data_IF_757999108876
#
_entry.id   IF_757999108876
#
_cell.length_a   1.000
_cell.length_b   1.000
_cell.length_c   1.000
_cell.angle_alpha   90.00
_cell.angle_beta   90.00
_cell.angle_gamma   90.00
#
_symmetry.space_group_name_H-M   'P 1'
#
loop_
_entity.id
_entity.type
_entity.pdbx_description
1 polymer ?
#
# COMPACT_ATOMS: atom_id res chain seq x y z
N UNK A 1 -7.72 -27.77 13.66
CA UNK A 1 -7.34 -26.85 12.71
C UNK A 1 -6.67 -26.70 11.98
N UNK A 2 -7.07 -27.19 10.50
CA UNK A 2 -6.00 -27.03 9.55
C UNK A 2 -5.10 -25.76 9.26
N UNK A 3 -3.74 -25.50 9.30
CA UNK A 3 -3.23 -24.28 9.20
C UNK A 3 -1.79 -25.12 8.43
N UNK A 4 -1.17 -24.09 7.87
CA UNK A 4 -0.32 -24.29 7.42
C UNK A 4 1.24 -24.42 8.20
N UNK A 5 2.14 -26.09 7.96
CA UNK A 5 3.30 -26.31 8.52
C UNK A 5 4.06 -24.87 8.92
N UNK A 6 4.04 -24.80 10.63
CA UNK A 6 4.58 -23.16 11.14
C UNK A 6 6.26 -23.47 10.65
N UNK A 7 6.94 -22.74 9.82
CA UNK A 7 8.12 -22.26 9.37
C UNK A 7 9.18 -21.42 10.72
N UNK A 8 9.72 -22.13 11.36
CA UNK A 8 10.68 -21.58 12.39
C UNK A 8 11.23 -20.68 11.94
N UNK A 9 11.49 -19.91 13.27
CA UNK A 9 11.61 -18.69 12.44
C UNK A 9 12.93 -18.61 12.35
N UNK A 10 13.58 -18.36 11.34
CA UNK A 10 15.05 -18.23 10.83
C UNK A 10 15.52 -16.47 10.95
N UNK A 11 17.38 -16.85 10.91
CA UNK A 11 17.91 -15.11 10.99
C UNK A 11 18.83 -15.21 9.86
N UNK A 12 18.67 -14.34 9.58
CA UNK A 12 19.11 -13.77 8.03
C UNK A 12 20.73 -12.34 8.48
N UNK A 13 21.56 -12.35 7.99
CA UNK A 13 22.50 -11.48 7.87
C UNK A 13 22.34 -10.99 6.02
N UNK A 14 21.88 -11.43 5.45
CA UNK A 14 21.67 -10.81 3.74
C UNK A 14 20.07 -10.42 3.78
N UNK A 15 19.84 -8.83 2.80
CA UNK A 15 18.34 -8.80 2.97
C UNK A 15 17.44 -9.46 1.93
N UNK A 16 18.49 -10.06 0.77
CA UNK A 16 17.63 -10.80 -0.35
C UNK A 16 17.40 -12.24 0.01
N UNK A 17 18.08 -12.96 1.10
CA UNK A 17 17.46 -14.04 1.68
C UNK A 17 16.44 -14.12 2.99
N UNK A 18 16.57 -12.79 3.19
CA UNK A 18 15.37 -12.45 4.28
C UNK A 18 13.92 -12.28 3.84
N UNK A 19 14.27 -11.29 2.36
CA UNK A 19 12.79 -11.20 1.45
C UNK A 19 12.40 -12.39 0.61
N UNK A 20 13.21 -13.02 -0.15
CA UNK A 20 12.90 -14.57 -0.23
C UNK A 20 12.26 -15.56 0.70
N UNK A 21 12.71 -15.53 2.16
CA UNK A 21 11.83 -16.06 3.02
C UNK A 21 10.54 -15.91 3.64
N UNK A 22 10.28 -14.16 3.20
CA UNK A 22 9.16 -13.38 3.20
C UNK A 22 7.81 -13.84 2.54
N UNK A 23 8.39 -14.14 0.98
CA UNK A 23 8.04 -14.48 0.03
C UNK A 23 7.32 -15.73 -0.08
N UNK A 24 8.20 -16.50 0.37
CA UNK A 24 8.04 -18.21 0.50
C UNK A 24 7.28 -18.38 1.66
N UNK A 25 6.86 -18.25 2.94
CA UNK A 25 6.16 -17.81 3.95
C UNK A 25 4.52 -17.40 3.13
N UNK A 26 5.13 -16.15 3.04
CA UNK A 26 3.53 -15.66 2.23
C UNK A 26 2.52 -15.98 1.49
N UNK A 27 3.37 -16.75 0.01
CA UNK A 27 3.08 -17.69 -1.16
C UNK A 27 2.63 -18.65 -0.57
N UNK A 28 3.15 -19.34 0.51
CA UNK A 28 2.41 -20.85 1.47
C UNK A 28 1.20 -20.77 1.38
N UNK A 29 1.29 -19.37 2.55
CA UNK A 29 0.04 -19.03 3.24
C UNK A 29 -1.22 -18.68 2.41
N UNK A 30 -1.02 -18.28 1.21
CA UNK A 30 -1.94 -17.72 0.44
C UNK A 30 -2.59 -18.74 -0.16
N UNK A 31 -1.14 -19.54 -0.83
CA UNK A 31 -1.98 -21.09 -1.61
C UNK A 31 -2.73 -22.08 -1.03
N UNK A 32 -2.45 -22.08 0.40
CA UNK A 32 -2.92 -22.67 1.37
C UNK A 32 -4.77 -22.10 1.40
N UNK A 33 -4.38 -20.98 1.66
CA UNK A 33 -6.29 -20.28 1.94
C UNK A 33 -6.82 -20.32 0.51
N UNK A 34 -6.23 -20.24 -0.72
CA UNK A 34 -7.02 -20.58 -1.99
C UNK A 34 -7.46 -21.24 -2.44
N UNK A 35 -6.60 -22.84 -2.14
CA UNK A 35 -6.83 -24.11 -2.46
C UNK A 35 -7.86 -24.97 -1.36
N UNK A 36 -7.56 -24.30 -0.08
CA UNK A 36 -8.91 -24.44 0.85
C UNK A 36 -10.33 -23.66 0.58
N UNK A 37 -9.80 -22.94 0.00
CA UNK A 37 -11.89 -22.24 -0.18
C UNK A 37 -11.91 -22.62 -1.97
N UNK A 38 -11.14 -22.33 -2.61
CA UNK A 38 -11.64 -23.46 -3.91
C UNK A 38 -12.51 -24.82 -3.82
N UNK A 39 -11.73 -25.55 -3.08
CA UNK A 39 -12.56 -26.95 -2.54
C UNK A 39 -13.49 -26.53 -1.56
N UNK A 40 -13.34 -25.80 -0.66
CA UNK A 40 -14.59 -25.03 0.08
C UNK A 40 -16.22 -24.89 -0.90
N UNK A 41 -15.72 -23.80 -1.84
CA UNK A 41 -16.92 -23.45 -3.06
C UNK A 41 -16.86 -24.51 -4.16
N UNK A 42 -16.06 -25.54 -4.34
CA UNK A 42 -16.78 -26.80 -5.30
C UNK A 42 -17.51 -27.64 -4.85
N UNK A 43 -17.33 -27.50 -3.43
CA UNK A 43 -18.56 -28.65 -2.71
C UNK A 43 -17.87 -29.16 -1.28
N UNK A 44 -16.71 -29.07 -1.19
CA UNK A 44 -15.94 -30.65 -0.45
C UNK A 44 -16.42 -30.01 1.40
N UNK A 45 -16.63 -30.69 2.03
CA UNK A 45 -16.52 -30.33 3.46
C UNK A 45 -15.53 -30.39 3.85
N UNK A 46 -14.77 -29.23 4.23
CA UNK A 46 -13.46 -29.28 5.00
C UNK A 46 -13.55 -29.79 6.34
N UNK A 47 -12.60 -30.66 6.85
CA UNK A 47 -12.44 -31.21 7.95
C UNK A 47 -12.18 -30.58 9.44
N UNK A 48 -12.08 -29.00 9.07
CA UNK A 48 -12.46 -28.31 10.31
C UNK A 48 -11.45 -26.46 9.79
N UNK A 49 -11.56 -25.38 10.83
CA UNK A 49 -10.72 -23.79 10.74
C UNK A 49 -9.85 -24.24 9.75
N UNK A 50 -9.99 -23.65 9.07
CA UNK A 50 -8.38 -23.18 8.19
C UNK A 50 -8.13 -21.69 8.05
N UNK A 51 -6.96 -21.80 8.61
CA UNK A 51 -5.67 -20.53 9.22
C UNK A 51 -4.62 -20.57 8.32
N UNK A 52 -4.44 -19.51 7.87
CA UNK A 52 -2.91 -19.52 7.60
C UNK A 52 -2.71 -17.90 8.18
N UNK A 53 -0.97 -17.63 8.41
CA UNK A 53 -0.66 -16.16 9.38
C UNK A 53 -0.30 -15.69 8.37
N UNK A 54 0.50 -14.32 8.64
CA UNK A 54 1.12 -13.55 7.88
C UNK A 54 2.32 -13.97 8.34
N UNK A 55 3.54 -13.38 7.64
CA UNK A 55 5.08 -13.88 7.86
C UNK A 55 5.45 -12.24 8.41
N UNK A 56 5.96 -12.62 9.56
CA UNK A 56 7.05 -11.14 10.43
C UNK A 56 8.30 -10.85 10.17
N UNK A 57 8.96 -9.78 10.10
CA UNK A 57 10.23 -9.65 10.64
C UNK A 57 10.45 -8.86 11.68
N UNK A 58 11.45 -9.58 12.46
CA UNK A 58 11.91 -8.78 13.54
C UNK A 58 13.45 -8.45 13.46
N UNK A 59 13.98 -7.23 14.22
CA UNK A 59 15.01 -7.07 14.76
C UNK A 59 15.61 -6.72 16.00
N UNK A 60 16.21 -7.47 16.51
CA UNK A 60 17.09 -7.08 18.21
C UNK A 60 18.07 -5.99 18.28
N UNK A 61 18.13 -5.08 18.40
CA UNK A 61 18.90 -3.77 18.92
C UNK A 61 19.55 -3.86 20.41
N UNK A 62 20.94 -4.02 20.34
CA UNK A 62 21.57 -3.60 21.96
C UNK A 62 22.04 -2.48 21.87
N UNK A 63 21.84 -1.50 21.09
CA UNK A 63 22.78 -0.03 21.66
C UNK A 63 22.10 0.94 21.18
N UNK A 64 22.21 1.97 21.86
CA UNK A 64 21.33 3.43 21.30
C UNK A 64 22.48 3.91 20.25
N UNK A 65 23.13 3.38 20.07
CA UNK A 65 24.31 4.14 18.46
C UNK A 65 22.90 4.40 17.53
N UNK A 66 23.06 5.68 17.10
CA UNK A 66 22.53 6.25 16.35
C UNK A 66 23.14 5.80 14.88
N UNK A 67 22.71 5.44 14.13
CA UNK A 67 23.58 5.26 12.79
C UNK A 67 24.07 6.65 12.18
N UNK A 68 25.35 6.55 11.58
CA UNK A 68 25.08 8.02 10.74
C UNK A 68 24.83 8.00 9.37
N UNK A 69 23.20 8.03 9.40
CA UNK A 69 23.14 8.29 8.00
C UNK A 69 22.54 9.07 7.77
N UNK A 70 22.55 10.24 6.78
CA UNK A 70 21.91 11.35 6.40
C UNK A 70 20.52 11.18 6.02
N UNK A 71 19.79 9.55 5.67
CA UNK A 71 18.69 9.42 5.42
C UNK A 71 17.85 9.68 6.88
N UNK A 72 16.36 9.98 6.73
CA UNK A 72 15.74 10.28 7.47
C UNK A 72 15.04 8.97 8.05
N UNK A 73 14.87 7.80 7.47
CA UNK A 73 14.45 6.61 7.89
C UNK A 73 15.84 5.06 7.27
N UNK A 74 15.41 4.31 8.14
CA UNK A 74 15.97 3.00 7.59
C UNK A 74 16.83 2.42 8.70
N UNK A 75 16.29 2.74 10.31
CA UNK A 75 17.30 2.75 11.34
C UNK A 75 15.79 2.92 12.99
N UNK A 76 16.41 2.11 13.83
CA UNK A 76 15.31 1.98 14.88
C UNK A 76 15.54 3.49 16.03
N UNK A 77 15.28 3.54 16.84
CA UNK A 77 15.42 4.68 17.67
C UNK A 77 16.43 4.28 19.01
N UNK A 78 16.40 3.02 19.29
CA UNK A 78 17.22 2.65 20.66
C UNK A 78 17.25 1.31 20.11
N UNK A 79 17.88 0.48 21.53
CA UNK A 79 18.02 -0.89 22.11
C UNK A 79 16.59 -1.05 22.09
N UNK A 80 16.46 -2.68 21.54
CA UNK A 80 14.85 -3.01 21.95
C UNK A 80 14.77 -4.40 20.76
N UNK A 81 13.74 -5.11 20.68
CA UNK A 81 13.23 -5.90 19.92
C UNK A 81 12.26 -4.83 19.10
N UNK A 82 12.17 -4.95 18.05
CA UNK A 82 11.43 -4.35 16.78
C UNK A 82 10.90 -5.77 15.79
N UNK A 83 9.50 -5.28 15.57
CA UNK A 83 9.03 -6.26 15.02
C UNK A 83 7.77 -5.52 14.23
N UNK A 84 7.38 -5.69 13.13
CA UNK A 84 6.19 -6.22 12.02
C UNK A 84 5.67 -6.91 11.15
N UNK A 85 4.51 -7.22 11.05
CA UNK A 85 3.51 -8.01 10.53
C UNK A 85 3.86 -8.01 8.55
N UNK A 86 3.80 -8.30 7.78
CA UNK A 86 4.44 -8.15 6.36
C UNK A 86 3.64 -8.88 5.57
N UNK A 87 2.61 -8.19 4.30
CA UNK A 87 2.15 -8.58 3.31
C UNK A 87 2.24 -7.71 1.89
N UNK A 88 2.07 -8.80 1.09
CA UNK A 88 1.89 -8.45 -0.69
C UNK A 88 3.26 -8.19 -0.79
N UNK A 89 4.30 -9.03 -0.37
CA UNK A 89 5.87 -9.28 -0.88
C UNK A 89 5.79 -9.25 -2.10
N UNK A 90 4.95 -9.22 -3.30
CA UNK A 90 4.88 -9.22 -4.49
C UNK A 90 4.94 -7.99 -5.34
N UNK A 91 4.18 -7.04 -4.15
CA UNK A 91 3.75 -5.50 -4.26
C UNK A 91 5.20 -4.86 -3.69
N UNK A 92 5.88 -5.05 -2.57
CA UNK A 92 6.36 -4.49 -1.77
C UNK A 92 7.83 -4.66 -1.72
N UNK A 93 8.37 -5.93 -2.74
CA UNK A 93 9.47 -6.71 -2.36
C UNK A 93 10.28 -5.33 -2.78
N UNK A 94 10.60 -4.48 -3.64
CA UNK A 94 11.65 -3.35 -3.36
C UNK A 94 12.06 -2.42 -2.32
N UNK A 95 10.80 -2.10 -1.43
CA UNK A 95 10.67 -1.78 -0.48
C UNK A 95 10.99 -2.02 1.15
N UNK A 96 10.98 -3.64 0.72
CA UNK A 96 11.53 -4.49 1.75
C UNK A 96 12.88 -4.65 1.68
N UNK A 97 13.29 -4.89 0.33
CA UNK A 97 14.83 -5.37 0.47
C UNK A 97 15.70 -3.75 0.59
N UNK A 98 15.37 -2.74 0.20
CA UNK A 98 15.61 -1.33 0.43
C UNK A 98 15.69 -1.40 2.22
N UNK A 99 14.55 -1.68 2.59
CA UNK A 99 14.53 -1.28 4.34
C UNK A 99 15.39 -2.17 5.00
N UNK A 100 15.03 -3.45 4.11
CA UNK A 100 16.57 -4.79 5.38
C UNK A 100 17.78 -4.35 5.05
N UNK A 101 18.29 -3.52 3.73
CA UNK A 101 19.64 -3.26 3.60
C UNK A 101 19.71 -2.52 4.41
N UNK A 102 19.03 -1.24 4.35
CA UNK A 102 19.26 -0.18 5.59
C UNK A 102 19.34 -0.51 6.76
N UNK A 103 18.38 -1.49 7.20
CA UNK A 103 18.37 -1.92 8.67
C UNK A 103 19.59 -2.52 9.30
N UNK A 104 20.58 -3.61 8.00
CA UNK A 104 21.47 -4.35 8.57
C UNK A 104 23.09 -3.40 8.16
N UNK A 105 23.06 -2.37 7.09
CA UNK A 105 23.73 -1.34 6.47
C UNK A 105 23.99 -1.06 7.81
N UNK A 106 23.29 0.31 8.61
CA UNK A 106 22.94 1.04 9.46
C UNK A 106 23.28 0.49 11.42
N UNK A 107 22.98 -1.01 11.60
CA UNK A 107 22.82 -1.46 12.48
C UNK A 107 24.45 -2.06 12.99
N UNK A 108 24.28 -2.98 11.61
CA UNK A 108 25.89 -4.03 12.01
C UNK A 108 27.22 -3.40 12.10
N UNK A 109 27.53 -2.29 12.36
CA UNK A 109 28.92 -1.40 12.32
C UNK A 109 29.16 -1.43 13.78
N UNK A 110 28.48 -2.21 14.89
CA UNK A 110 28.84 -1.84 16.63
C UNK A 110 28.35 -3.07 16.92
N UNK A 111 27.22 -4.28 16.49
CA UNK A 111 27.36 -5.79 16.39
C UNK A 111 26.27 -5.74 15.35
N UNK A 112 26.33 -7.59 15.29
CA UNK A 112 25.98 -8.19 14.44
C UNK A 112 24.63 -8.18 14.86
N UNK A 113 23.84 -7.97 13.65
CA UNK A 113 22.58 -7.95 13.28
C UNK A 113 21.75 -8.71 12.36
N UNK A 114 20.77 -9.44 12.99
CA UNK A 114 20.56 -10.10 12.11
C UNK A 114 18.90 -9.78 11.78
N UNK A 115 18.31 -10.10 10.46
CA UNK A 115 16.64 -10.23 10.49
C UNK A 115 16.57 -11.84 10.75
N UNK A 116 14.97 -11.39 11.66
CA UNK A 116 14.91 -12.54 11.91
C UNK A 116 13.48 -12.63 11.53
N UNK A 117 12.90 -13.31 10.10
CA UNK A 117 11.50 -13.79 9.94
C UNK A 117 11.10 -15.22 10.18
N UNK A 118 10.12 -15.18 10.45
CA UNK A 118 9.00 -16.25 10.69
C UNK A 118 7.71 -16.33 10.55
N UNK A 119 6.97 -16.86 10.77
CA UNK A 119 5.20 -16.97 11.01
C UNK A 119 4.56 -16.41 11.82
N UNK A 120 3.92 -15.24 11.99
CA UNK A 120 3.49 -14.72 12.85
C UNK A 120 2.32 -15.30 13.44
N UNK A 121 1.55 -14.65 14.72
CA UNK A 121 -0.02 -15.05 15.10
C UNK A 121 -1.13 -14.50 14.89
N UNK A 122 -0.89 -13.40 13.77
CA UNK A 122 -1.59 -12.86 12.93
C UNK A 122 -2.24 -13.08 12.06
N UNK A 123 -3.35 -13.81 11.76
CA UNK A 123 -4.24 -14.64 10.61
C UNK A 123 -4.22 -13.85 9.66
N UNK A 124 -3.95 -14.38 8.27
CA UNK A 124 -4.74 -13.13 7.22
C UNK A 124 -6.22 -13.49 6.94
N UNK A 125 -7.08 -12.63 7.09
CA UNK A 125 -8.19 -12.93 6.31
C UNK A 125 -8.81 -13.44 4.85
N UNK A 126 -9.54 -14.47 4.69
CA UNK A 126 -9.38 -15.20 3.69
C UNK A 126 -9.87 -14.06 2.33
N UNK A 127 -10.37 -12.75 2.48
CA UNK A 127 -10.84 -12.00 2.11
C UNK A 127 -9.78 -11.17 0.79
N UNK A 128 -8.19 -11.25 1.83
CA UNK A 128 -7.30 -10.86 1.19
C UNK A 128 -6.82 -11.71 0.58
N UNK A 129 -7.11 -13.05 0.75
CA UNK A 129 -6.16 -13.90 -0.49
C UNK A 129 -6.72 -13.90 -2.20
N UNK A 130 -7.97 -13.33 -2.22
CA UNK A 130 -8.36 -13.58 -3.89
C UNK A 130 -7.24 -12.16 -4.58
N UNK A 131 -7.34 -12.74 -5.80
CA UNK A 131 -7.09 -12.43 -7.00
C UNK A 131 -8.03 -11.19 -7.18
N UNK A 132 -7.66 -10.46 -7.78
CA UNK A 132 -8.72 -9.51 -8.59
C UNK A 132 -9.73 -9.23 -9.15
N UNK A 133 -9.59 -10.59 -9.77
CA UNK A 133 -10.99 -11.48 -10.46
C UNK A 133 -11.51 -12.02 -9.97
N UNK A 134 -11.56 -12.69 -8.87
CA UNK A 134 -12.03 -13.81 -8.18
C UNK A 134 -13.15 -13.29 -7.48
N UNK A 135 -14.42 -13.12 -8.42
CA UNK A 135 -15.94 -12.64 -7.72
C UNK A 135 -16.86 -14.78 -7.63
N UNK A 136 -16.17 -14.81 -6.02
CA UNK A 136 -16.29 -16.44 -5.58
C UNK A 136 -17.49 -15.92 -4.80
N UNK A 137 -17.87 -14.68 -4.28
CA UNK A 137 -19.13 -14.75 -3.53
C UNK A 137 -20.03 -14.55 -4.25
N UNK A 138 -20.49 -14.25 -5.61
CA UNK A 138 -22.02 -14.14 -6.12
C UNK A 138 -22.09 -15.44 -6.36
N UNK A 139 -21.29 -17.28 -6.21
CA UNK A 139 -21.46 -18.02 -6.78
C UNK A 139 -22.18 -19.13 -5.53
N UNK A 140 -22.04 -18.58 -4.21
CA UNK A 140 -22.47 -19.45 -3.30
C UNK A 140 -24.02 -19.20 -2.42
N UNK A 141 -24.37 -20.50 -2.49
CA UNK A 141 -25.84 -20.47 -1.32
C UNK A 141 -25.49 -19.65 -0.05
N UNK A 142 -26.21 -19.25 0.19
CA UNK A 142 -26.39 -18.17 1.90
C UNK A 142 -26.24 -19.06 2.98
N UNK A 143 -26.25 -20.29 2.89
CA UNK A 143 -25.76 -21.30 4.17
C UNK A 143 -24.60 -21.55 3.78
N UNK A 144 -23.60 -21.85 2.78
CA UNK A 144 -22.69 -21.91 2.46
C UNK A 144 -21.63 -20.59 2.76
N UNK A 145 -21.79 -19.14 2.70
CA UNK A 145 -21.67 -17.99 3.22
C UNK A 145 -21.44 -18.11 4.50
N UNK A 146 -22.74 -18.55 5.23
CA UNK A 146 -22.42 -18.60 6.85
C UNK A 146 -21.31 -19.58 7.25
N UNK A 147 -21.62 -20.87 6.86
CA UNK A 147 -20.69 -21.51 7.02
C UNK A 147 -18.90 -21.19 6.44
N UNK A 148 -18.68 -19.95 5.73
CA UNK A 148 -17.42 -19.55 5.46
C UNK A 148 -16.50 -18.75 6.65
N UNK A 149 -17.71 -17.91 7.81
CA UNK A 149 -17.36 -17.32 8.38
C UNK A 149 -17.23 -18.13 9.93
N UNK A 150 -17.56 -19.82 9.78
CA UNK A 150 -16.92 -20.32 11.17
C UNK A 150 -15.39 -20.75 10.46
N UNK A 151 -15.20 -21.29 9.12
CA UNK A 151 -14.65 -21.99 9.06
C UNK A 151 -12.90 -21.05 8.55
N UNK A 152 -13.34 -20.23 8.14
CA UNK A 152 -11.90 -19.27 7.87
C UNK A 152 -11.70 -17.50 8.87
N UNK A 153 -10.88 -17.04 8.90
CA UNK A 153 -10.45 -15.72 9.51
C UNK A 153 -11.32 -14.81 8.48
N UNK A 154 -11.86 -14.04 9.28
CA UNK A 154 -12.34 -12.72 8.97
C UNK A 154 -12.08 -11.24 8.82
N UNK A 155 -12.16 -10.65 8.54
CA UNK A 155 -11.11 -8.92 8.53
C UNK A 155 -11.92 -8.44 10.13
N UNK A 156 -11.00 -8.28 11.44
CA UNK A 156 -11.09 -7.94 12.06
C UNK A 156 -10.60 -6.44 12.43
N UNK A 157 -11.58 -5.49 12.68
CA UNK A 157 -11.58 -3.77 12.14
C UNK A 157 -10.68 -3.42 13.86
N UNK A 158 -11.03 -3.93 14.79
CA UNK A 158 -10.15 -3.71 15.71
C UNK A 158 -8.89 -3.49 15.81
N UNK A 159 -8.45 -4.90 15.34
CA UNK A 159 -7.24 -5.11 14.73
C UNK A 159 -6.06 -4.58 14.10
N UNK A 160 -7.18 -3.52 12.84
CA UNK A 160 -6.48 -2.80 11.92
C UNK A 160 -6.30 -1.44 12.58
N UNK A 161 -6.24 -0.59 13.34
CA UNK A 161 -6.27 0.25 13.96
C UNK A 161 -5.22 1.42 13.18
N UNK A 162 -5.08 2.70 13.69
CA UNK A 162 -3.92 3.51 13.04
C UNK A 162 -2.96 4.02 14.45
N UNK A 163 -3.02 2.76 15.48
CA UNK A 163 -2.38 3.37 17.18
C UNK A 163 -0.82 3.72 16.51
N UNK A 164 0.02 3.42 15.84
CA UNK A 164 1.18 3.06 15.82
C UNK A 164 1.47 4.10 15.03
N UNK A 165 0.38 4.41 13.60
CA UNK A 165 0.81 5.89 12.86
C UNK A 165 0.43 7.00 13.60
N UNK A 166 -0.56 6.89 14.72
CA UNK A 166 -1.16 7.95 15.63
C UNK A 166 -0.12 8.15 16.33
N UNK A 167 0.93 7.37 16.80
CA UNK A 167 1.98 7.46 17.82
C UNK A 167 1.33 7.35 19.28
N UNK A 168 -0.27 6.43 19.41
CA UNK A 168 -0.68 6.33 20.16
C UNK A 168 -0.57 4.62 20.76
N UNK A 169 0.17 4.01 20.42
CA UNK A 169 0.20 2.32 20.61
C UNK A 169 1.44 2.63 21.73
N UNK A 170 0.93 2.32 22.80
CA UNK A 170 1.95 2.20 24.23
C UNK A 170 2.57 -0.06 23.84
N UNK A 171 3.77 -0.01 23.97
CA UNK A 171 3.90 -1.35 24.36
C UNK A 171 4.10 -1.62 25.37
N UNK A 172 3.77 -3.12 25.97
CA UNK A 172 4.53 -3.79 27.24
C UNK A 172 5.58 -3.80 27.63
N UNK A 173 6.21 -4.04 28.65
CA UNK A 173 7.57 -4.12 28.84
C UNK A 173 8.28 -5.52 28.01
N UNK A 174 7.39 -6.06 27.51
CA UNK A 174 8.43 -7.37 27.15
C UNK A 174 7.92 -7.87 25.61
N UNK A 175 6.86 -6.59 25.27
CA UNK A 175 6.50 -6.52 23.56
C UNK A 175 7.15 -5.92 23.00
N UNK A 176 7.91 -6.65 21.73
CA UNK A 176 8.08 -6.06 20.85
C UNK A 176 7.98 -4.61 20.55
N UNK A 177 8.66 -3.54 19.78
CA UNK A 177 7.77 -2.34 19.35
C UNK A 177 7.51 -2.54 18.09
N UNK A 178 6.59 -1.33 17.52
CA UNK A 178 6.77 -1.33 15.86
C UNK A 178 8.07 -1.05 15.57
N UNK A 179 8.20 -2.04 13.88
CA UNK A 179 8.92 -1.82 13.11
C UNK A 179 8.82 -1.01 12.15
N UNK A 180 7.48 -0.87 11.74
CA UNK A 180 6.93 -0.26 10.39
C UNK A 180 5.62 0.51 11.07
N UNK A 181 5.39 1.37 10.66
CA UNK A 181 4.22 2.67 11.02
C UNK A 181 2.63 1.70 10.71
N UNK A 182 2.73 0.50 9.96
CA UNK A 182 1.79 -0.01 9.60
C UNK A 182 1.36 -1.80 9.79
N UNK A 183 0.75 -2.56 9.94
CA UNK A 183 0.45 -3.93 9.97
C UNK A 183 -0.23 -4.52 8.77
N UNK A 184 0.54 -6.08 8.60
CA UNK A 184 -0.10 -6.86 7.44
C UNK A 184 -1.02 -6.70 7.52
N UNK A 185 -2.40 -7.01 8.17
CA UNK A 185 -3.76 -6.90 8.34
C UNK A 185 -4.73 -5.30 7.62
N UNK A 186 -3.48 -4.33 8.07
CA UNK A 186 -3.63 -2.55 8.03
C UNK A 186 -3.30 -2.56 6.60
N UNK A 187 -2.55 -2.71 6.20
CA UNK A 187 -2.12 -2.84 4.65
C UNK A 187 -3.01 -3.54 3.95
N UNK A 188 -3.26 -4.46 3.98
CA UNK A 188 -4.44 -5.54 2.95
C UNK A 188 -6.04 -4.83 3.16
N UNK A 189 -6.24 -4.16 4.12
CA UNK A 189 -7.46 -3.43 4.10
C UNK A 189 -7.62 -2.19 3.59
N UNK A 190 -6.10 -1.47 3.70
CA UNK A 190 -6.04 -0.15 2.65
C UNK A 190 -6.01 -0.41 1.46
N UNK A 191 -5.57 -1.08 0.92
CA UNK A 191 -5.39 -1.52 -0.32
C UNK A 191 -6.51 -1.99 -0.98
N UNK A 192 -7.53 -3.19 -0.32
CA UNK A 192 -9.03 -3.29 -0.84
C UNK A 192 -9.60 -2.00 -1.12
N UNK A 193 -9.70 -1.13 0.12
CA UNK A 193 -10.16 0.53 0.03
C UNK A 193 -9.56 1.52 -0.94
N UNK A 194 -8.65 1.37 -1.43
CA UNK A 194 -7.65 2.13 -2.24
C UNK A 194 -8.72 2.08 -3.72
N UNK A 195 -8.78 0.08 -3.70
CA UNK A 195 -9.22 -0.26 -5.23
C UNK A 195 -10.61 0.37 -5.28
N UNK A 196 -11.60 0.26 -4.16
CA UNK A 196 -12.80 0.21 -4.12
C UNK A 196 -12.98 1.96 -4.26
N UNK A 197 -12.52 2.54 -3.98
CA UNK A 197 -12.51 4.55 -4.24
C UNK A 197 -11.96 4.80 -4.98
N UNK A 198 -10.46 4.42 -5.65
CA UNK A 198 -10.07 4.80 -6.65
C UNK A 198 -10.11 4.41 -7.97
N UNK A 199 -11.31 3.08 -8.27
CA UNK A 199 -11.47 2.01 -9.22
C UNK A 199 -9.93 1.68 -10.27
N UNK A 200 -8.86 1.75 -9.40
CA UNK A 200 -7.52 1.14 -9.55
C UNK A 200 -6.89 0.51 -8.84
N UNK A 201 -6.01 -0.75 -9.40
CA UNK A 201 -5.52 -1.45 -8.51
C UNK A 201 -4.19 -0.63 -8.15
N UNK A 202 -4.20 -1.36 -6.71
CA UNK A 202 -2.95 -0.82 -5.86
C UNK A 202 -1.56 -1.06 -6.50
N UNK A 203 -1.24 -1.72 -7.42
CA UNK A 203 0.31 -1.86 -8.34
C UNK A 203 0.29 -0.90 -9.16
N UNK A 204 -0.67 0.14 -9.58
CA UNK A 204 -0.32 1.20 -10.60
C UNK A 204 0.11 2.01 -10.06
N UNK A 205 -0.05 2.81 -8.76
CA UNK A 205 0.09 3.49 -7.94
C UNK A 205 1.33 3.80 -8.27
N UNK A 206 2.12 5.23 -7.95
CA UNK A 206 3.39 5.66 -8.09
C UNK A 206 3.54 6.28 -6.88
N UNK A 207 5.18 6.45 -6.63
CA UNK A 207 5.73 7.52 -5.57
C UNK A 207 5.36 8.91 -5.32
N UNK A 208 4.91 9.43 -6.93
CA UNK A 208 4.65 10.90 -6.66
C UNK A 208 3.26 10.82 -6.54
N UNK A 209 2.19 11.59 -6.13
CA UNK A 209 0.96 11.63 -5.72
C UNK A 209 0.61 13.18 -5.94
N UNK A 210 -0.19 13.32 -6.94
CA UNK A 210 -1.42 14.49 -7.06
C UNK A 210 -2.62 14.17 -6.70
N UNK A 211 -3.55 15.33 -5.79
CA UNK A 211 -4.64 15.52 -5.06
C UNK A 211 -5.00 17.00 -6.09
N UNK A 212 -6.34 16.62 -6.50
CA UNK A 212 -7.03 17.28 -7.12
C UNK A 212 -8.75 17.61 -6.69
N UNK A 213 -9.13 18.78 -6.02
CA UNK A 213 -10.57 18.96 -6.38
C UNK A 213 -11.39 19.19 -7.15
N UNK A 214 -10.93 19.26 -8.49
CA UNK A 214 -11.47 20.00 -9.76
C UNK A 214 -11.16 19.03 -11.21
N UNK A 215 -12.41 19.00 -11.48
CA UNK A 215 -12.35 17.39 -12.27
C UNK A 215 -11.53 18.42 -13.63
N UNK A 216 -11.64 19.79 -13.56
CA UNK A 216 -10.35 20.55 -15.20
C UNK A 216 -9.33 19.78 -15.06
N UNK A 217 -8.48 19.47 -14.41
CA UNK A 217 -7.53 19.32 -13.97
C UNK A 217 -7.06 17.23 -14.41
N UNK A 218 -8.29 16.63 -14.02
CA UNK A 218 -7.99 15.27 -14.69
C UNK A 218 -8.29 15.06 -15.95
N UNK A 219 -9.04 16.07 -16.34
CA UNK A 219 -9.30 15.84 -17.98
C UNK A 219 -7.63 16.42 -19.16
N UNK A 220 -7.47 17.99 -18.27
CA UNK A 220 -6.28 18.27 -19.18
C UNK A 220 -4.99 16.77 -18.36
N UNK A 221 -4.99 15.96 -17.38
CA UNK A 221 -3.82 15.15 -17.31
C UNK A 221 -4.23 14.16 -17.88
N UNK A 222 -5.41 13.82 -18.58
CA UNK A 222 -5.35 12.84 -19.26
C UNK A 222 -5.52 13.10 -20.51
N UNK A 223 -6.03 14.39 -21.17
CA UNK A 223 -5.28 14.51 -22.66
C UNK A 223 -3.76 14.56 -22.53
N UNK A 224 -3.21 14.69 -21.57
CA UNK A 224 -1.39 14.63 -22.04
C UNK A 224 -1.29 13.58 -21.28
N UNK A 225 -1.46 12.68 -20.33
CA UNK A 225 -1.13 11.52 -20.51
C UNK A 225 -1.42 10.30 -21.94
N UNK A 226 -2.95 10.71 -22.81
CA UNK A 226 -2.54 9.93 -24.30
C UNK A 226 -2.08 10.77 -24.85
N UNK A 227 -1.24 11.73 -24.93
CA UNK A 227 -0.49 12.72 -26.02
C UNK A 227 0.70 12.44 -25.54
N UNK A 228 1.18 11.79 -24.46
CA UNK A 228 2.55 11.35 -24.09
C UNK A 228 2.54 9.69 -24.69
N UNK A 229 1.64 9.07 -24.69
CA UNK A 229 1.66 7.74 -25.14
C UNK A 229 1.26 7.67 -26.38
N UNK A 230 1.16 8.58 -27.18
CA UNK A 230 0.56 8.35 -29.08
C UNK A 230 2.60 8.81 -28.87
N UNK A 231 2.92 9.28 -28.60
CA UNK A 231 4.52 9.83 -28.96
C UNK A 231 5.64 9.42 -29.10
N UNK A 232 6.07 8.58 -30.27
CA UNK A 232 7.58 7.62 -30.44
C UNK A 232 8.26 8.75 -29.20
N UNK A 233 8.99 7.66 -28.86
CA UNK A 233 10.62 8.34 -27.93
C UNK A 233 11.80 8.94 -28.76
N UNK A 234 12.20 9.95 -28.94
CA UNK A 234 13.20 9.63 -29.61
C UNK A 234 14.80 9.25 -29.19
N UNK A 235 15.65 7.55 -30.13
CA UNK A 235 15.92 7.49 -30.08
C UNK A 235 17.65 8.06 -29.28
N UNK A 236 17.70 8.89 -30.34
CA UNK A 236 18.77 10.02 -29.95
C UNK A 236 19.17 10.95 -29.29
N UNK A 237 17.91 11.07 -28.62
CA UNK A 237 17.40 12.21 -28.20
C UNK A 237 16.45 12.30 -26.49
N UNK A 238 16.31 11.10 -25.76
CA UNK A 238 15.10 11.11 -24.98
C UNK A 238 14.78 12.01 -24.08
N UNK A 239 13.47 12.79 -24.06
CA UNK A 239 12.84 13.48 -23.52
C UNK A 239 12.87 12.91 -22.40
N UNK A 240 12.71 13.91 -20.94
CA UNK A 240 12.24 13.26 -19.58
C UNK A 240 10.88 12.45 -19.41
N UNK A 241 10.31 12.84 -20.61
CA UNK A 241 9.02 12.17 -20.44
C UNK A 241 8.66 10.77 -21.62
N UNK A 242 9.83 10.71 -22.43
CA UNK A 242 9.82 9.38 -22.64
C UNK A 242 10.23 7.85 -22.31
N UNK A 243 10.53 8.52 -20.81
CA UNK A 243 10.58 7.14 -19.70
C UNK A 243 9.55 6.89 -19.25
N UNK A 244 8.14 7.40 -19.37
CA UNK A 244 6.72 6.86 -19.39
C UNK A 244 6.53 5.95 -20.46
N UNK A 245 6.09 4.52 -19.53
CA UNK A 245 5.89 3.63 -20.69
C UNK A 245 3.85 3.04 -20.51
N UNK A 246 3.05 3.58 -19.89
CA UNK A 246 1.58 3.39 -19.78
C UNK A 246 1.08 4.91 -19.13
N UNK A 247 -0.06 4.58 -19.21
CA UNK A 247 -1.27 5.61 -18.96
C UNK A 247 -2.24 4.67 -18.34
N UNK A 248 -2.42 4.73 -17.11
CA UNK A 248 -3.72 3.63 -16.17
C UNK A 248 -4.61 4.77 -15.67
N UNK A 249 -6.18 4.24 -16.40
CA UNK A 249 -7.37 5.29 -16.12
C UNK A 249 -8.04 3.69 -15.13
N UNK A 250 -9.35 4.86 -14.51
CA UNK A 250 -10.17 4.00 -13.52
C UNK A 250 -10.64 2.40 -14.69
N UNK A 251 -10.82 1.32 -13.59
CA UNK A 251 -11.09 0.31 -14.64
C UNK A 251 -9.73 -0.60 -14.83
N UNK A 252 -8.69 -0.15 -14.10
CA UNK A 252 -7.38 -0.74 -15.38
C UNK A 252 -6.90 -0.09 -16.23
N UNK A 253 -7.84 0.43 -17.19
CA UNK A 253 -7.46 0.60 -18.62
C UNK A 253 -6.38 1.06 -19.07
N UNK A 254 -5.34 0.16 -19.25
CA UNK A 254 -3.98 0.65 -19.55
C UNK A 254 -3.79 0.95 -20.93
N UNK A 255 -2.92 1.94 -21.31
CA UNK A 255 -2.53 2.46 -23.00
C UNK A 255 -1.66 2.67 -22.58
N UNK A 256 -0.65 1.73 -23.16
CA UNK A 256 0.42 1.66 -23.61
C UNK A 256 1.14 2.94 -24.87
N UNK A 257 2.27 3.07 -24.47
CA UNK A 257 3.27 3.84 -24.98
C UNK A 257 3.32 3.18 -26.33
N UNK A 258 3.56 4.02 -27.60
CA UNK A 258 3.80 3.95 -29.03
C UNK A 258 4.98 2.82 -28.92
N UNK A 259 4.88 1.44 -29.08
CA UNK A 259 6.49 1.07 -29.29
C UNK A 259 6.83 0.14 -28.36
N UNK A 260 5.56 -0.16 -27.42
CA UNK A 260 5.96 -0.77 -25.99
C UNK A 260 4.33 -1.78 -26.33
N UNK A 261 5.16 -3.32 -26.36
CA UNK A 261 3.89 -4.51 -26.43
C UNK A 261 3.12 -4.47 -25.38
N UNK A 262 1.81 -5.06 -25.64
CA UNK A 262 0.72 -5.13 -24.56
C UNK A 262 1.37 -6.49 -23.85
N UNK A 263 0.84 -5.81 -22.30
CA UNK A 263 1.32 -6.87 -21.41
C UNK A 263 0.76 -7.87 -20.80
N UNK A 264 0.56 -9.58 -20.67
CA UNK A 264 -0.71 -10.06 -20.04
C UNK A 264 -1.23 -8.91 -18.84
N UNK A 265 -2.70 -9.58 -18.80
CA UNK A 265 -3.32 -8.69 -17.76
C UNK A 265 -3.75 -6.82 -18.11
N UNK A 266 -3.44 -6.70 -19.36
CA UNK A 266 -3.72 -5.34 -19.87
C UNK A 266 -4.97 -5.52 -20.64
N UNK A 267 -5.55 -6.89 -21.05
CA UNK A 267 -6.94 -6.92 -21.57
C UNK A 267 -7.66 -6.82 -20.86
N UNK A 268 -7.64 -7.68 -19.43
CA UNK A 268 -8.60 -7.27 -17.85
C UNK A 268 -9.30 -5.67 -17.69
N UNK A 269 -8.50 -4.70 -18.39
CA UNK A 269 -9.09 -3.25 -17.77
C UNK A 269 -10.08 -2.94 -18.65
N UNK A 270 -10.98 -2.38 -17.76
CA UNK A 270 -12.88 -2.19 -18.24
C UNK A 270 -12.88 -1.14 -17.72
N UNK A 271 -13.46 -0.06 -18.55
CA UNK A 271 -14.03 1.49 -18.30
C UNK A 271 -15.30 1.78 -17.43
N UNK A 272 -15.53 1.62 -16.55
CA UNK A 272 -16.43 1.60 -15.01
C UNK A 272 -17.68 2.32 -15.73
N UNK A 273 -18.72 2.08 -15.75
CA UNK A 273 -20.02 2.58 -16.25
C UNK A 273 -20.17 3.66 -15.29
N UNK A 274 -19.81 4.10 -13.84
CA UNK A 274 -20.04 5.14 -13.07
C UNK A 274 -18.09 4.87 -12.30
N UNK A 275 -17.64 6.43 -12.94
CA UNK A 275 -16.74 6.80 -11.92
C UNK A 275 -16.59 6.32 -10.22
N UNK A 276 -15.81 5.70 -9.90
CA UNK A 276 -16.06 5.74 -8.39
C UNK A 276 -15.46 7.08 -7.48
N UNK A 277 -15.59 6.91 -6.46
CA UNK A 277 -15.98 8.35 -5.42
C UNK A 277 -14.75 9.32 -5.83
N UNK A 278 -13.33 8.43 -5.74
CA UNK A 278 -12.36 9.60 -6.21
C UNK A 278 -11.06 8.73 -7.10
N UNK A 279 -11.48 9.26 -8.16
CA UNK A 279 -10.99 8.12 -9.33
C UNK A 279 -9.69 8.63 -9.38
N UNK A 280 -8.82 7.49 -9.30
CA UNK A 280 -7.17 8.04 -10.24
C UNK A 280 -6.52 7.23 -11.04
N UNK A 281 -5.70 8.12 -11.89
CA UNK A 281 -5.10 8.22 -12.95
C UNK A 281 -3.73 8.22 -13.06
N UNK A 282 -3.06 7.06 -13.49
CA UNK A 282 -1.53 6.54 -13.14
C UNK A 282 -0.82 6.90 -14.42
N UNK A 283 0.09 8.13 -14.73
CA UNK A 283 1.51 7.83 -15.40
C UNK A 283 2.67 6.65 -14.98
N UNK A 284 2.95 5.96 -16.03
CA UNK A 284 3.41 4.48 -15.00
C UNK A 284 5.11 4.54 -15.80
N UNK A 285 5.88 4.84 -14.71
CA UNK A 285 7.31 4.79 -14.48
C UNK A 285 7.72 3.83 -14.42
N UNK A 286 8.77 2.70 -15.10
CA UNK A 286 9.72 1.94 -14.31
C UNK A 286 9.96 2.08 -12.95
N UNK A 287 9.80 1.56 -12.06
CA UNK A 287 10.30 1.46 -10.40
C UNK A 287 9.14 2.43 -9.79
N UNK A 288 7.77 2.40 -10.30
CA UNK A 288 6.96 3.41 -9.71
C UNK A 288 7.56 5.04 -9.13
N UNK A 289 8.46 5.30 -9.99
CA UNK A 289 8.97 6.98 -10.21
C UNK A 289 8.17 7.62 -11.15
N UNK A 290 6.86 7.57 -11.33
CA UNK A 290 6.05 8.42 -12.24
C UNK A 290 4.88 9.17 -11.26
N UNK A 291 3.94 9.70 -11.76
CA UNK A 291 2.84 10.40 -11.54
C UNK A 291 1.65 9.71 -11.39
N UNK A 292 0.66 9.44 -9.76
CA UNK A 292 0.12 9.52 -9.83
C UNK A 292 -1.32 10.36 -9.70
N UNK A 293 -2.16 10.79 -10.28
CA UNK A 293 -3.35 12.04 -10.10
C UNK A 293 -4.63 11.59 -9.35
N UNK A 294 -4.95 11.49 -8.61
CA UNK A 294 -6.40 11.24 -7.73
C UNK A 294 -7.53 12.39 -7.70
N UNK A 295 -8.59 12.52 -7.83
CA UNK A 295 -9.46 13.27 -7.72
C UNK A 295 -10.46 12.96 -6.57
N UNK A 296 -9.74 13.78 -5.79
CA UNK A 296 -10.77 13.46 -4.40
C UNK A 296 -11.86 14.07 -3.81
N UNK A 297 -12.46 14.80 -5.10
CA UNK A 297 -13.21 15.78 -5.21
C UNK A 297 -13.39 17.01 -3.48
N UNK A 298 -14.63 16.96 -3.25
CA UNK A 298 -14.90 18.54 -2.62
C UNK A 298 -15.24 17.37 -1.06
N UNK A 299 -14.24 18.21 -0.01
CA UNK A 299 -14.38 17.92 1.64
C UNK A 299 -13.39 17.21 2.74
N UNK A 300 -12.43 17.55 3.45
CA UNK A 300 -12.34 16.90 4.61
C UNK A 300 -12.14 15.22 4.81
N UNK A 301 -13.35 15.20 4.40
CA UNK A 301 -13.65 13.98 4.94
C UNK A 301 -12.64 12.59 3.88
N UNK A 302 -13.20 13.19 2.13
CA UNK A 302 -12.76 12.42 1.37
C UNK A 302 -11.11 12.88 1.49
N UNK A 303 -10.67 13.93 1.57
CA UNK A 303 -9.34 14.05 1.51
C UNK A 303 -8.81 13.53 2.92
N UNK A 304 -8.85 13.05 3.92
CA UNK A 304 -8.62 11.75 5.48
C UNK A 304 -8.67 10.80 4.72
N UNK A 305 -10.03 10.45 3.98
CA UNK A 305 -9.88 8.59 3.68
C UNK A 305 -9.37 8.16 2.94
N UNK A 306 -8.73 8.70 1.97
CA UNK A 306 -8.14 8.52 0.69
C UNK A 306 -6.45 8.35 1.22
N UNK A 307 -5.88 9.76 2.25
CA UNK A 307 -4.61 9.88 2.41
C UNK A 307 -4.35 8.82 3.89
N UNK A 308 -5.59 7.97 4.29
CA UNK A 308 -5.29 6.80 5.24
C UNK A 308 -4.93 5.64 4.53
N UNK A 309 -5.28 5.83 3.30
CA UNK A 309 -5.36 4.34 2.23
C UNK A 309 -3.46 4.47 1.33
N UNK A 310 -3.85 5.78 0.19
CA UNK A 310 -2.53 5.74 0.12
C UNK A 310 -1.08 6.02 0.94
N UNK A 311 -1.66 6.04 1.97
CA UNK A 311 -0.11 6.14 2.99
C UNK A 311 0.44 5.04 2.73
N UNK A 312 -0.25 3.56 3.16
CA UNK A 312 0.30 2.58 3.26
C UNK A 312 1.38 1.66 1.91
N UNK A 313 1.13 2.79 0.75
CA UNK A 313 2.15 2.65 -0.22
C UNK A 313 3.35 3.34 -0.03
N UNK A 314 3.18 4.16 0.74
CA UNK A 314 4.93 4.89 1.19
C UNK A 314 5.15 5.56 -0.03
N UNK A 315 4.30 6.24 -0.12
CA UNK A 315 4.47 7.58 -1.28
C UNK A 315 5.68 8.58 -0.87
N UNK A 316 6.32 9.00 -1.96
CA UNK A 316 7.56 10.00 -1.57
C UNK A 316 7.42 11.27 -1.12
N UNK A 317 6.10 11.44 -2.38
CA UNK A 317 5.29 13.34 -1.70
C UNK A 317 4.44 13.00 -2.12
N UNK A 318 3.17 13.92 -1.59
CA UNK A 318 1.81 13.99 -2.32
C UNK A 318 2.04 15.77 -2.32
N UNK A 319 0.92 16.29 -3.67
CA UNK A 319 0.97 17.72 -3.60
C UNK A 319 -0.49 17.79 -3.97
N UNK A 320 -1.40 18.91 -3.47
CA UNK A 320 -2.62 19.60 -3.72
C UNK A 320 -2.35 20.48 -4.58
N UNK A 321 -3.39 20.08 -5.61
CA UNK A 321 -3.07 20.61 -7.05
C UNK A 321 -4.57 20.92 -7.08
N UNK A 322 -5.39 22.74 -6.49
CA UNK A 322 -6.68 23.03 -6.27
C UNK A 322 -7.03 24.08 -6.14
N UNK A 323 -8.38 24.10 -6.73
CA UNK A 323 -8.96 25.93 -6.48
C UNK A 323 -9.49 25.86 -4.99
N UNK A 324 -8.89 27.08 -4.67
CA UNK A 324 -9.20 28.28 -3.85
C UNK A 324 -9.37 29.13 -3.91
N UNK A 325 -10.21 30.09 -2.76
CA UNK A 325 -11.10 31.13 -3.12
C UNK A 325 -9.87 32.33 -2.37
N UNK A 326 -9.17 33.44 -3.22
CA UNK A 326 -8.35 34.28 -2.55
C UNK A 326 -9.41 35.49 -1.81
N UNK A 327 -8.39 35.72 -0.44
CA UNK A 327 -9.29 36.55 0.56
C UNK A 327 -8.59 37.79 0.80
N UNK A 328 -7.91 38.28 -0.29
CA UNK A 328 -6.84 39.76 -0.19
C UNK A 328 -7.10 40.21 -1.74
N UNK A 329 -7.34 41.20 -1.38
CA UNK A 329 -8.09 42.47 -2.30
C UNK A 329 -7.36 42.58 -3.88
N UNK A 330 -5.91 42.25 -3.14
CA UNK A 330 -5.16 42.26 -4.56
C UNK A 330 -4.65 40.70 -5.32
N UNK A 331 -5.46 39.92 -4.80
CA UNK A 331 -5.80 38.81 -5.45
C UNK A 331 -5.65 38.77 -6.54
N UNK A 332 -5.86 38.23 -8.00
CA UNK A 332 -6.51 38.28 -9.02
C UNK A 332 -7.22 36.45 -9.15
N UNK A 333 -8.37 36.44 -10.33
CA UNK A 333 -8.56 35.27 -11.06
C UNK A 333 -7.59 34.70 -11.67
N UNK A 334 -6.55 33.27 -10.95
CA UNK A 334 -5.62 32.54 -11.79
C UNK A 334 -4.28 32.63 -10.54
N UNK A 335 -3.98 33.29 -9.62
CA UNK A 335 -3.00 33.85 -8.99
C UNK A 335 -2.89 32.06 -7.91
N UNK A 336 -1.57 32.10 -8.05
CA UNK A 336 -1.38 31.04 -7.05
C UNK A 336 -1.12 30.97 -6.17
N UNK A 337 -1.53 30.11 -5.27
CA UNK A 337 -0.90 30.68 -3.15
C UNK A 337 -0.58 28.95 -2.98
N UNK A 338 0.63 29.50 -2.53
CA UNK A 338 1.65 28.23 -2.09
C UNK A 338 1.48 28.93 -0.23
N UNK A 339 0.57 27.84 0.15
CA UNK A 339 0.31 27.48 1.52
C UNK A 339 1.74 27.23 2.19
N UNK A 340 2.06 27.93 2.98
CA UNK A 340 3.11 28.18 4.23
C UNK A 340 2.38 28.15 5.55
N UNK A 341 1.30 27.74 5.82
CA UNK A 341 0.57 27.64 6.80
C UNK A 341 -0.72 27.04 6.89
N UNK A 342 -1.49 26.58 7.48
CA UNK A 342 -3.01 25.77 7.51
C UNK A 342 -3.41 26.09 8.89
N UNK A 343 -4.75 27.23 8.83
CA UNK A 343 -6.05 27.16 9.75
C UNK A 343 -6.51 26.45 9.75
N UNK A 344 -6.43 25.47 10.66
CA UNK A 344 -7.91 23.46 10.64
C UNK A 344 -8.38 24.07 11.23
N UNK A 345 -9.64 24.38 10.10
CA UNK A 345 -10.77 23.85 10.69
C UNK A 345 -11.58 23.12 10.06
N UNK A 346 -10.74 21.65 9.68
CA UNK A 346 -11.48 20.83 9.10
C UNK A 346 -11.90 20.15 9.76
N UNK A 347 -11.84 19.88 11.13
CA UNK A 347 -12.14 19.05 12.23
C UNK A 347 -12.07 17.55 12.33
N UNK A 348 -11.72 17.04 11.26
CA UNK A 348 -11.56 15.42 10.91
C UNK A 348 -10.05 14.63 11.28
N UNK A 349 -9.74 15.56 11.56
CA UNK A 349 -8.48 15.05 12.63
C UNK A 349 -8.14 15.42 13.83
N UNK A 350 -8.81 16.26 14.53
CA UNK A 350 -8.84 17.29 15.78
C UNK A 350 -8.98 15.92 16.55
N UNK A 351 -8.91 14.73 16.66
CA UNK A 351 -9.13 14.11 17.70
C UNK A 351 -7.75 12.81 17.62
N UNK A 352 -6.83 12.89 16.63
CA UNK A 352 -5.41 12.31 16.71
C UNK A 352 -4.97 13.55 16.11
N UNK A 353 -4.65 14.63 15.99
CA UNK A 353 -3.93 15.68 15.89
C UNK A 353 -4.54 16.71 16.45
N UNK A 354 -3.99 17.03 18.00
CA UNK A 354 -4.99 18.63 18.16
C UNK A 354 -4.60 19.70 17.03
N UNK A 355 -5.24 20.58 17.49
CA UNK A 355 -5.36 22.02 16.41
C UNK A 355 -4.10 22.53 16.70
N UNK A 356 -3.33 22.48 17.87
CA UNK A 356 -1.97 23.31 18.50
C UNK A 356 -1.03 22.57 18.50
N UNK A 357 -1.06 21.49 17.65
CA UNK A 357 0.04 20.53 16.82
C UNK A 357 0.44 21.53 15.74
N UNK A 358 1.87 22.09 15.74
CA UNK A 358 2.08 22.78 14.40
C UNK A 358 2.50 22.73 13.06
#
# INVERSE_FOLDING_TARGET
>A
MHSTPTIAPARFDDAESALAQVQAIYRNSIGHLRDSLQRFVAGERLPGRVRACYPYVRIQTNTVACAESPLSYGFVAGPGQFETTLTRPDLFAGYYLEQFTLLLKNHSRKQTVQLEIGVSAQPIPVHFSFAEHDHIEGSMTPARRMAMRDLFDLPDLSAMDDGIANGTKECGPDEPQPLSLFTGPRVDYSLQRLRHYSGTAPEHFQHFVLFTNYQFYIDEFVRLGHEIMQRRPDPHAPGEQDQYIAFVEPGNVVTRRVGHAALTGDELGAAPPRLPQMPAYHLIHPGHGGITMVNIGVGPSNAKTITDHISELRPHAWIMLGHCAGLRNSQELGDYVLAHAYVREDHVLDADLPVTVP
#
